data_IF_926262596316
#
_entry.id   IF_926262596316
#
_cell.length_a   1.000
_cell.length_b   1.000
_cell.length_c   1.000
_cell.angle_alpha   90.00
_cell.angle_beta   90.00
_cell.angle_gamma   90.00
#
_symmetry.space_group_name_H-M   'P 1'
#
loop_
_entity.id
_entity.type
_entity.pdbx_description
1 polymer ?
#
# COMPACT_ATOMS: atom_id res chain seq x y z
N UNK A 1 -25.00 15.92 15.28
CA UNK A 1 -25.13 15.24 14.08
C UNK A 1 -24.06 13.70 14.81
N UNK A 2 -24.76 13.13 14.74
CA UNK A 2 -24.46 11.60 15.02
C UNK A 2 -23.24 10.98 14.04
N UNK A 3 -22.34 10.66 14.68
CA UNK A 3 -20.85 9.65 13.95
C UNK A 3 -21.47 8.67 13.52
N UNK A 4 -21.92 7.54 12.33
CA UNK A 4 -22.05 6.64 12.34
C UNK A 4 -20.73 5.87 12.61
N UNK A 5 -20.89 4.98 13.58
CA UNK A 5 -20.27 4.02 14.40
C UNK A 5 -19.73 2.68 13.41
N UNK A 6 -18.49 3.64 12.53
CA UNK A 6 -18.15 2.31 12.07
C UNK A 6 -17.24 1.23 13.27
N UNK A 7 -17.89 0.44 13.04
CA UNK A 7 -17.63 -1.08 13.62
C UNK A 7 -16.08 -1.05 12.97
N UNK A 8 -15.19 -1.99 14.08
CA UNK A 8 -13.99 -2.28 13.44
C UNK A 8 -13.85 -3.13 12.82
N UNK A 9 -15.04 -3.31 11.58
CA UNK A 9 -15.01 -3.99 10.58
C UNK A 9 -13.76 -5.13 9.80
N UNK A 10 -13.68 -6.29 10.09
CA UNK A 10 -12.60 -6.99 9.58
C UNK A 10 -12.97 -6.87 7.82
N UNK A 11 -12.20 -6.88 7.01
CA UNK A 11 -12.71 -7.11 5.68
C UNK A 11 -11.57 -7.54 4.80
N UNK A 12 -12.18 -8.11 3.98
CA UNK A 12 -11.41 -9.06 3.07
C UNK A 12 -10.15 -8.12 2.73
N UNK A 13 -8.99 -8.60 2.40
CA UNK A 13 -7.43 -8.15 1.63
C UNK A 13 -7.46 -8.46 0.61
N UNK A 14 -7.24 -7.69 -0.38
CA UNK A 14 -6.33 -7.45 -2.06
C UNK A 14 -5.46 -7.18 -1.73
N UNK A 15 -4.02 -7.98 -1.54
CA UNK A 15 -2.99 -7.46 -1.66
C UNK A 15 -3.04 -7.06 -4.11
N UNK A 16 -2.89 -5.95 -3.95
CA UNK A 16 -1.96 -5.42 -5.41
C UNK A 16 -0.98 -6.04 -5.34
N UNK A 17 -0.54 -7.22 -5.56
CA UNK A 17 0.97 -7.23 -6.02
C UNK A 17 1.57 -6.71 -6.97
N UNK A 18 1.92 -5.57 -7.66
CA UNK A 18 2.47 -5.32 -8.82
C UNK A 18 3.46 -6.06 -8.78
N UNK A 19 3.46 -7.25 -9.01
CA UNK A 19 4.79 -7.66 -10.26
C UNK A 19 4.16 -7.57 -11.69
N UNK A 20 3.62 -6.17 -11.87
CA UNK A 20 3.91 -6.11 -13.06
C UNK A 20 3.33 -6.25 -14.26
N UNK A 21 2.68 -4.54 -14.80
CA UNK A 21 1.78 -4.46 -15.94
C UNK A 21 2.33 -4.38 -17.58
N UNK A 22 3.34 -4.53 -17.48
CA UNK A 22 4.74 -5.10 -18.35
C UNK A 22 6.34 -5.34 -18.19
N UNK A 23 6.72 -6.47 -18.61
CA UNK A 23 8.17 -6.13 -18.53
C UNK A 23 9.19 -4.84 -18.45
N UNK A 24 8.76 -3.81 -19.89
CA UNK A 24 8.94 -2.62 -19.60
C UNK A 24 9.36 -1.93 -18.10
N UNK A 25 8.72 -1.88 -17.29
CA UNK A 25 8.76 -1.09 -15.73
C UNK A 25 10.17 -1.24 -15.39
N UNK A 26 11.19 -2.40 -15.44
CA UNK A 26 11.75 -3.55 -14.56
C UNK A 26 12.94 -2.88 -14.04
N UNK A 27 13.57 -1.59 -14.42
CA UNK A 27 14.12 -1.07 -13.44
C UNK A 27 13.29 -0.20 -12.79
N UNK A 28 12.61 -0.02 -11.24
CA UNK A 28 11.71 0.68 -10.74
C UNK A 28 12.38 1.74 -10.46
N UNK A 29 11.66 2.72 -11.28
CA UNK A 29 12.45 3.95 -11.43
C UNK A 29 11.48 4.47 -10.09
N UNK A 30 12.19 4.99 -9.12
CA UNK A 30 12.29 5.55 -7.76
C UNK A 30 11.08 6.22 -7.99
N UNK A 31 10.61 7.22 -8.89
CA UNK A 31 10.07 8.08 -9.48
C UNK A 31 8.03 7.62 -10.16
N UNK A 32 8.41 6.21 -10.14
CA UNK A 32 6.91 5.59 -10.76
C UNK A 32 5.84 6.01 -10.03
N UNK A 33 4.83 5.61 -11.38
CA UNK A 33 3.16 6.10 -10.34
C UNK A 33 2.51 4.55 -11.07
N UNK A 34 2.23 4.36 -9.48
CA UNK A 34 0.89 3.47 -9.56
C UNK A 34 -0.27 4.65 -10.33
N UNK A 35 -0.56 3.52 -11.62
CA UNK A 35 -2.08 4.08 -12.67
C UNK A 35 -2.88 3.31 -12.77
N UNK A 36 -4.14 4.12 -13.42
CA UNK A 36 -5.61 2.82 -13.27
C UNK A 36 -5.49 2.07 -13.52
N UNK A 37 -4.38 1.84 -14.66
CA UNK A 37 -4.08 0.97 -15.80
C UNK A 37 -3.92 -0.62 -15.48
N UNK A 38 -2.91 0.04 -14.08
CA UNK A 38 -2.29 -1.11 -13.39
C UNK A 38 -3.13 -1.90 -12.22
N UNK A 39 -4.15 -1.60 -11.79
CA UNK A 39 -5.51 -1.61 -11.12
C UNK A 39 -5.87 -2.57 -11.65
N UNK A 40 -6.40 -2.00 -13.26
CA UNK A 40 -7.58 -2.78 -14.13
C UNK A 40 -6.52 -3.88 -14.28
N UNK A 41 -5.78 -3.95 -14.57
CA UNK A 41 -4.75 -5.20 -15.17
C UNK A 41 -4.73 -6.46 -14.18
N UNK A 42 -4.12 -5.77 -12.74
CA UNK A 42 -4.77 -6.62 -11.70
C UNK A 42 -5.91 -7.43 -11.60
N UNK A 43 -6.77 -6.78 -11.39
CA UNK A 43 -8.32 -7.71 -11.86
C UNK A 43 -8.70 -8.60 -12.93
N UNK A 44 -7.93 -8.12 -14.18
CA UNK A 44 -7.80 -8.58 -15.47
C UNK A 44 -7.49 -10.51 -14.95
N UNK A 45 -5.95 -10.10 -14.42
CA UNK A 45 -5.13 -11.12 -14.40
C UNK A 45 -5.06 -12.30 -13.04
N UNK A 46 -6.03 -11.44 -12.03
CA UNK A 46 -6.02 -12.48 -10.83
C UNK A 46 -7.79 -12.88 -10.90
N UNK A 47 -8.64 -12.32 -11.71
CA UNK A 47 -9.89 -12.66 -12.17
C UNK A 47 -10.55 -12.22 -10.84
N UNK A 48 -9.72 -11.15 -9.81
CA UNK A 48 -10.67 -10.91 -8.49
C UNK A 48 -11.31 -9.24 -8.70
N UNK A 49 -11.99 -9.19 -7.97
CA UNK A 49 -12.39 -7.84 -8.01
C UNK A 49 -11.92 -7.19 -6.44
N UNK A 50 -11.19 -5.88 -6.86
CA UNK A 50 -10.21 -5.16 -5.47
C UNK A 50 -11.70 -4.40 -5.04
N UNK A 51 -12.96 -4.58 -5.39
CA UNK A 51 -14.33 -3.87 -4.51
C UNK A 51 -14.72 -4.13 -3.51
N UNK A 52 -14.72 -3.37 -2.52
CA UNK A 52 -15.23 -3.83 -0.90
C UNK A 52 -13.83 -4.33 -0.13
N UNK A 53 -12.81 -4.43 -0.91
CA UNK A 53 -11.26 -4.81 0.01
C UNK A 53 -10.56 -4.02 0.48
N UNK A 54 -9.66 -4.31 1.53
CA UNK A 54 -8.40 -3.37 1.81
C UNK A 54 -7.69 -3.25 0.63
N UNK A 55 -7.26 -2.38 0.11
CA UNK A 55 -5.69 -2.26 -1.47
C UNK A 55 -4.55 -2.19 -0.62
N UNK A 56 -3.63 -3.21 -0.67
CA UNK A 56 -2.42 -3.22 -0.10
C UNK A 56 -1.25 -3.03 -1.39
N UNK A 57 -0.57 -1.78 -1.79
CA UNK A 57 0.26 -2.04 -2.82
C UNK A 57 1.62 -2.49 -2.13
N UNK A 58 1.83 -3.51 -2.77
CA UNK A 58 3.16 -4.03 -2.31
C UNK A 58 4.55 -3.42 -4.32
N UNK A 59 5.34 -2.60 -3.02
CA UNK A 59 6.57 -2.36 -3.82
C UNK A 59 7.84 -2.99 -3.98
N UNK A 60 7.98 -3.69 -2.41
CA UNK A 60 9.23 -4.20 -2.47
C UNK A 60 9.93 -3.09 -1.49
N UNK A 61 10.03 -2.25 -1.35
CA UNK A 61 10.35 -0.53 -0.71
C UNK A 61 10.54 -1.22 0.61
N UNK A 62 9.70 -2.08 1.46
CA UNK A 62 9.92 -2.39 2.85
C UNK A 62 11.19 -2.64 2.70
N UNK A 63 12.22 -3.54 1.70
CA UNK A 63 13.60 -4.24 2.06
C UNK A 63 14.69 -2.94 2.43
N UNK A 64 13.87 -1.96 2.04
CA UNK A 64 14.73 -0.64 2.39
C UNK A 64 14.74 0.00 3.61
N UNK A 65 14.04 -0.50 4.56
CA UNK A 65 13.86 0.40 5.65
C UNK A 65 15.14 0.27 6.37
N UNK A 66 16.34 -0.34 6.51
CA UNK A 66 17.46 -0.55 7.59
C UNK A 66 18.30 0.32 6.76
N UNK A 67 18.34 0.82 5.48
CA UNK A 67 19.19 1.83 5.37
C UNK A 67 18.93 2.90 4.76
N UNK A 68 18.92 4.08 5.72
CA UNK A 68 18.02 5.30 5.19
C UNK A 68 18.08 5.97 4.03
N UNK A 69 19.30 6.02 3.23
CA UNK A 69 19.67 6.49 2.37
C UNK A 69 18.81 5.87 1.19
N UNK A 70 19.19 4.72 1.07
CA UNK A 70 17.78 3.59 0.32
C UNK A 70 16.40 3.92 -0.03
N UNK A 71 16.38 3.94 1.51
CA UNK A 71 14.91 3.87 2.30
C UNK A 71 13.77 5.39 1.46
N UNK A 72 14.93 6.62 1.62
CA UNK A 72 13.94 7.89 1.55
C UNK A 72 14.75 8.42 0.17
N UNK A 73 15.64 7.05 -0.83
CA UNK A 73 15.60 7.76 -2.04
C UNK A 73 16.44 8.91 -1.96
N UNK A 74 17.83 9.36 -0.98
CA UNK A 74 17.97 11.01 -0.80
C UNK A 74 19.35 10.35 -0.48
N UNK A 75 20.56 11.28 -0.48
CA UNK A 75 21.68 11.33 0.76
C UNK A 75 21.21 11.83 1.85
N UNK A 76 22.13 11.36 3.14
CA UNK A 76 21.90 11.93 4.56
C UNK A 76 21.82 13.47 4.77
N UNK A 77 21.07 13.73 5.08
CA UNK A 77 20.86 15.74 5.22
C UNK A 77 20.02 16.57 4.58
N UNK A 78 19.48 15.62 3.24
CA UNK A 78 18.20 16.00 2.43
C UNK A 78 16.58 15.58 2.52
N UNK A 79 16.66 14.62 3.55
CA UNK A 79 15.27 14.02 4.02
C UNK A 79 14.27 15.33 4.34
N UNK A 80 14.25 16.19 4.40
CA UNK A 80 13.51 16.91 5.35
C UNK A 80 12.88 17.60 4.02
N UNK A 81 13.38 18.25 3.06
CA UNK A 81 12.94 18.82 1.83
C UNK A 81 12.05 17.17 0.84
N UNK A 82 10.92 17.30 0.60
CA UNK A 82 10.22 16.40 -0.31
C UNK A 82 11.06 16.25 -1.53
N UNK A 83 11.25 17.14 -2.38
CA UNK A 83 11.65 17.37 -3.42
C UNK A 83 12.83 17.05 -3.67
N UNK A 84 13.59 16.50 -2.77
CA UNK A 84 14.98 15.49 -2.63
C UNK A 84 14.86 14.00 -1.97
N UNK A 85 13.29 13.39 -1.88
CA UNK A 85 12.71 12.15 -1.94
C UNK A 85 12.31 11.50 -3.09
N UNK A 86 12.70 10.13 -3.13
CA UNK A 86 12.45 9.41 -4.51
C UNK A 86 12.02 8.05 -3.50
N UNK A 87 10.73 7.79 -4.03
CA UNK A 87 9.94 6.64 -4.06
C UNK A 87 8.93 7.09 -4.84
N UNK A 88 8.25 5.70 -5.20
CA UNK A 88 7.67 5.21 -6.06
C UNK A 88 6.14 5.83 -4.96
N UNK A 89 4.70 6.10 -5.73
CA UNK A 89 3.29 6.49 -5.02
C UNK A 89 2.06 6.10 -6.26
N UNK A 90 1.34 6.58 -5.82
CA UNK A 90 -0.17 6.54 -6.70
C UNK A 90 -0.19 7.68 -7.51
N UNK A 91 -0.59 7.66 -8.76
CA UNK A 91 -0.85 8.87 -9.68
C UNK A 91 -2.23 9.38 -8.75
N UNK A 92 -2.59 10.76 -9.26
CA UNK A 92 -4.28 11.35 -8.54
C UNK A 92 -4.91 10.90 -9.42
N UNK A 93 -4.89 9.80 -10.43
CA UNK A 93 -5.90 9.54 -11.56
C UNK A 93 -6.28 8.01 -10.59
N UNK A 94 -5.56 7.09 -10.48
CA UNK A 94 -5.36 5.96 -9.88
C UNK A 94 -6.26 6.50 -8.16
N UNK A 95 -5.70 7.23 -7.38
CA UNK A 95 -6.15 8.10 -6.48
C UNK A 95 -7.75 8.22 -6.45
N UNK A 96 -7.94 8.69 -7.31
CA UNK A 96 -9.62 9.39 -7.76
C UNK A 96 -10.16 7.71 -8.52
N UNK A 97 -9.50 7.31 -8.73
CA UNK A 97 -10.45 5.78 -9.37
C UNK A 97 -10.64 4.75 -8.07
N UNK A 98 -9.74 4.60 -7.20
CA UNK A 98 -10.01 4.35 -5.45
C UNK A 98 -10.85 5.24 -4.70
N UNK A 99 -11.44 6.13 -4.94
CA UNK A 99 -12.47 6.72 -4.04
C UNK A 99 -13.75 5.90 -4.47
N UNK A 100 -14.34 5.70 -5.57
CA UNK A 100 -15.48 5.16 -5.59
C UNK A 100 -15.91 3.75 -4.89
N UNK A 101 -14.85 2.92 -4.60
CA UNK A 101 -14.67 1.85 -4.95
C UNK A 101 -14.44 1.52 -2.78
N UNK A 102 -13.44 2.26 -2.43
CA UNK A 102 -12.47 1.91 -1.16
C UNK A 102 -12.78 2.38 0.11
N UNK A 103 -12.77 1.62 0.97
CA UNK A 103 -12.24 2.04 2.34
C UNK A 103 -11.28 2.72 3.04
N UNK A 104 -10.07 1.73 2.74
CA UNK A 104 -8.49 1.68 3.11
C UNK A 104 -7.62 1.47 2.28
N UNK A 105 -6.90 2.15 2.02
CA UNK A 105 -5.64 1.69 1.35
C UNK A 105 -4.22 1.61 1.79
N UNK A 106 -3.08 0.78 1.87
CA UNK A 106 -2.35 0.73 2.48
C UNK A 106 -0.65 0.76 1.01
N UNK A 107 0.33 1.44 1.62
CA UNK A 107 1.67 0.69 0.54
C UNK A 107 2.87 0.53 1.37
N UNK A 108 4.09 0.04 1.17
CA UNK A 108 5.10 -0.07 2.01
C UNK A 108 6.46 0.85 1.74
N UNK A 109 6.06 2.01 1.12
CA UNK A 109 6.53 3.20 0.90
C UNK A 109 6.71 4.11 2.14
N UNK A 110 7.31 5.50 1.71
CA UNK A 110 6.90 6.70 3.26
C UNK A 110 5.76 6.89 3.15
N UNK A 111 5.17 7.41 1.93
CA UNK A 111 4.03 7.64 1.31
C UNK A 111 3.91 7.25 0.51
N UNK A 112 1.92 7.05 0.18
CA UNK A 112 1.25 6.72 -1.13
C UNK A 112 1.49 7.75 -2.17
N UNK A 113 1.91 9.06 -1.75
CA UNK A 113 2.40 9.98 -2.67
C UNK A 113 3.83 9.71 -3.26
N UNK A 114 3.89 10.00 -3.86
CA UNK A 114 5.51 9.92 -4.63
C UNK A 114 6.30 10.71 -3.41
N UNK A 115 7.70 10.44 -3.72
CA UNK A 115 9.04 11.14 -2.76
C UNK A 115 8.80 12.37 -2.62
N UNK A 116 8.77 13.10 -4.67
CA UNK A 116 8.93 14.04 -4.90
C UNK A 116 8.04 15.46 -4.36
N UNK A 117 6.67 14.65 -4.49
CA UNK A 117 5.68 15.64 -4.55
C UNK A 117 5.45 16.25 -3.72
N UNK A 118 5.34 17.73 -3.12
CA UNK A 118 4.89 18.56 -2.60
C UNK A 118 3.25 18.47 -2.32
N UNK A 119 2.57 18.70 -3.32
CA UNK A 119 1.30 18.91 -2.96
C UNK A 119 0.10 17.64 -2.70
N UNK A 120 0.76 16.23 -2.70
CA UNK A 120 0.30 15.64 -2.39
C UNK A 120 -0.99 15.04 -2.87
N UNK A 121 -0.78 15.12 -3.65
CA UNK A 121 -2.78 14.74 -4.78
C UNK A 121 -3.26 13.65 -3.71
N UNK A 122 -2.46 12.33 -4.07
CA UNK A 122 -3.03 11.32 -3.76
C UNK A 122 -3.90 11.34 -2.29
N UNK A 123 -2.93 11.97 -1.25
CA UNK A 123 -3.42 11.99 0.00
C UNK A 123 -4.95 12.89 0.14
N UNK A 124 -4.93 14.27 -0.59
CA UNK A 124 -5.89 15.08 -0.98
C UNK A 124 -7.45 14.62 -1.38
N UNK A 125 -6.66 13.93 -2.14
CA UNK A 125 -7.95 12.75 -2.90
C UNK A 125 -8.85 12.04 -1.63
N UNK A 126 -7.62 10.94 -1.45
CA UNK A 126 -8.25 9.93 -0.63
C UNK A 126 -8.88 10.57 0.72
N UNK A 127 -8.02 11.30 1.57
CA UNK A 127 -8.12 11.52 2.72
C UNK A 127 -9.70 12.33 2.40
N UNK A 128 -9.46 13.52 1.73
CA UNK A 128 -10.79 14.30 1.42
C UNK A 128 -11.98 13.52 1.55
N UNK A 129 -12.44 12.42 0.77
CA UNK A 129 -13.17 11.32 0.49
C UNK A 129 -13.19 9.93 1.84
N UNK A 130 -12.52 10.58 2.98
CA UNK A 130 -12.87 9.81 4.03
C UNK A 130 -11.95 8.57 4.14
N UNK A 131 -11.24 8.41 2.64
CA UNK A 131 -10.56 6.62 2.59
C UNK A 131 -9.20 6.97 3.52
N UNK A 132 -9.09 5.89 4.43
CA UNK A 132 -7.92 6.06 5.39
C UNK A 132 -6.16 5.11 4.56
N UNK A 133 -5.00 5.95 5.12
CA UNK A 133 -4.10 5.40 4.46
C UNK A 133 -3.20 4.74 5.71
N UNK A 134 -2.39 3.68 4.86
CA UNK A 134 -1.33 3.05 5.53
C UNK A 134 0.05 3.12 5.09
N UNK A 135 0.66 3.73 5.82
CA UNK A 135 2.25 4.08 5.35
C UNK A 135 3.06 3.10 5.88
N UNK A 136 4.34 2.47 5.23
CA UNK A 136 5.54 2.50 5.96
C UNK A 136 5.36 0.37 6.12
N UNK A 137 3.99 -0.10 5.32
CA UNK A 137 4.18 -1.30 6.00
C UNK A 137 4.93 -2.31 4.98
N UNK A 138 5.18 -3.48 5.66
CA UNK A 138 6.08 -4.68 5.87
C UNK A 138 5.64 -5.79 5.77
N UNK A 139 6.47 -7.16 5.08
CA UNK A 139 5.99 -8.42 5.12
C UNK A 139 4.69 -8.48 4.00
N UNK A 140 4.87 -7.52 3.47
CA UNK A 140 3.32 -7.76 2.15
C UNK A 140 3.94 -8.78 0.73
N UNK A 141 4.99 -9.26 0.89
CA UNK A 141 5.41 -10.99 0.16
C UNK A 141 5.47 -11.71 0.70
N UNK A 142 4.58 -11.78 2.30
CA UNK A 142 4.48 -13.13 3.04
C UNK A 142 3.14 -13.85 3.21
N UNK A 143 2.38 -12.35 2.37
CA UNK A 143 0.63 -12.74 2.31
C UNK A 143 0.36 -12.99 1.36
N UNK A 144 -0.75 -13.78 1.01
CA UNK A 144 -1.52 -14.20 -0.41
C UNK A 144 -1.95 -12.75 -0.85
N UNK A 145 -1.96 -13.01 -2.56
CA UNK A 145 -2.48 -12.09 -3.16
C UNK A 145 -3.68 -11.37 -3.36
N UNK A 146 -5.03 -12.43 -2.42
CA UNK A 146 -6.11 -12.15 -2.47
C UNK A 146 -6.80 -13.06 -1.07
N UNK A 147 -7.85 -12.43 -0.51
CA UNK A 147 -8.34 -13.04 0.51
C UNK A 147 -7.69 -13.34 1.72
N UNK A 148 -6.90 -12.72 2.15
CA UNK A 148 -6.16 -12.29 3.26
C UNK A 148 -7.44 -11.74 4.53
N UNK A 149 -7.18 -11.79 5.71
CA UNK A 149 -8.05 -10.98 6.28
C UNK A 149 -7.48 -10.17 6.90
N UNK A 150 -7.43 -8.40 7.29
CA UNK A 150 -6.90 -7.81 7.70
C UNK A 150 -7.30 -7.58 8.97
N UNK A 151 -6.54 -6.93 10.28
CA UNK A 151 -7.03 -6.06 11.10
C UNK A 151 -5.90 -5.11 11.17
N UNK A 152 -6.45 -3.70 11.20
CA UNK A 152 -6.03 -2.23 11.52
C UNK A 152 -6.17 -2.04 12.98
N UNK A 153 -5.35 -1.81 13.71
CA UNK A 153 -5.25 -1.81 15.06
C UNK A 153 -4.66 -0.04 15.57
N UNK A 154 -5.52 1.03 15.46
CA UNK A 154 -4.34 1.92 15.38
C UNK A 154 -4.29 2.43 16.94
N UNK A 155 -3.21 3.25 17.74
CA UNK A 155 -3.12 3.60 18.75
C UNK A 155 -4.47 5.35 18.33
N UNK A 156 -5.21 4.73 20.05
CA UNK A 156 -6.64 5.58 20.14
C UNK A 156 -6.07 7.01 20.56
N UNK A 157 -5.64 7.60 19.95
CA UNK A 157 -4.99 9.04 19.94
C UNK A 157 -6.02 10.36 20.18
N UNK A 158 -6.50 11.11 20.78
CA UNK A 158 -7.04 12.21 21.46
C UNK A 158 -7.07 12.86 20.10
N UNK A 159 -7.67 13.54 18.75
CA UNK A 159 -7.85 14.22 18.27
C UNK A 159 -7.02 14.22 17.25
N UNK A 160 -6.74 13.23 17.27
CA UNK A 160 -5.12 12.66 16.28
C UNK A 160 -5.47 12.71 15.01
N UNK A 161 -5.19 13.07 13.80
CA UNK A 161 -5.05 13.05 12.04
C UNK A 161 -4.66 11.80 12.11
N UNK A 162 -3.59 11.19 12.38
CA UNK A 162 -3.10 9.94 12.33
C UNK A 162 -2.34 9.09 13.45
N UNK A 163 -2.26 8.03 13.57
CA UNK A 163 -1.76 7.00 14.67
C UNK A 163 -0.41 6.19 14.04
N UNK A 164 0.02 5.25 15.19
CA UNK A 164 0.93 4.22 14.95
C UNK A 164 -0.03 2.71 15.06
N UNK A 165 0.15 1.62 14.27
CA UNK A 165 -0.94 0.81 13.71
C UNK A 165 -0.30 -0.32 13.88
N UNK A 166 -1.16 -1.49 14.24
CA UNK A 166 -0.58 -2.93 14.44
C UNK A 166 -1.47 -3.32 13.47
N UNK A 167 -0.67 -3.37 12.11
CA UNK A 167 -1.61 -4.24 11.15
C UNK A 167 -1.04 -5.75 11.63
N UNK A 168 -2.43 -6.49 11.45
CA UNK A 168 -1.93 -7.83 11.25
C UNK A 168 -2.91 -8.87 9.94
N UNK A 169 -2.03 -9.41 9.21
CA UNK A 169 -2.99 -10.66 8.17
C UNK A 169 -3.12 -11.96 8.78
N UNK A 170 -4.30 -12.06 8.70
CA UNK A 170 -4.82 -13.51 8.98
C UNK A 170 -5.18 -14.81 7.80
N UNK A 171 -4.18 -15.81 7.33
CA UNK A 171 -4.99 -16.17 5.95
C UNK A 171 -4.46 -18.36 6.28
N UNK A 172 -5.10 -18.82 5.91
CA UNK A 172 -4.70 -20.30 5.64
C UNK A 172 -3.63 -20.35 5.44
N UNK A 173 -2.47 -21.12 6.09
CA UNK A 173 -1.11 -21.56 5.60
C UNK A 173 -1.57 -23.05 4.53
N UNK A 174 -0.86 -22.65 3.31
CA UNK A 174 -0.91 -23.83 2.33
C UNK A 174 0.25 -23.93 2.37
N UNK A 175 0.18 -25.27 3.55
CA UNK A 175 1.16 -26.41 4.06
C UNK A 175 1.29 -27.08 2.57
N UNK A 176 2.91 -27.08 2.04
CA UNK A 176 3.19 -28.09 1.23
C UNK A 176 3.86 -29.11 1.95
N UNK A 177 3.92 -30.25 1.34
CA UNK A 177 4.17 -31.15 2.37
C UNK A 177 5.69 -31.23 1.27
N UNK A 178 6.93 -30.75 2.38
CA UNK A 178 8.11 -30.64 2.18
C UNK A 178 8.34 -32.17 1.56
N UNK A 179 8.73 -31.74 0.07
CA UNK A 179 9.42 -33.19 -0.65
C UNK A 179 10.42 -33.15 0.07
N UNK A 180 10.78 -34.78 0.75
CA UNK A 180 12.26 -34.93 1.37
C UNK A 180 13.15 -34.82 0.15
N UNK A 181 14.04 -33.90 0.40
CA UNK A 181 15.16 -34.32 -0.31
C UNK A 181 15.81 -35.58 -0.12
N UNK A 182 15.59 -36.48 -1.03
CA UNK A 182 16.55 -37.61 -1.26
C UNK A 182 18.11 -37.25 -0.61
N UNK A 183 18.31 -37.67 -0.33
CA UNK A 183 20.05 -37.89 0.32
C UNK A 183 20.73 -38.22 -0.82
#
# INVERSE_FOLDING_TARGET
>A
MERPSSSLTSRTLSLLMPWWTSPAKQNLDPDALVEVEDLLHWESVTGQSLNGTILMLRTGWSKKWGNRTAYFGTPLGLEDDPKHLHFLGLSASAAQWLVDNRDIIGIDTLSYDKGSSVDFPAHRILLGHGIFGLENVTNLEDVPIYGAKLYVLPMKIGGGSGAPVRILAIFPQVIYPRLSSSE
#
